data_IF_575639363658
#
_entry.id   IF_575639363658
#
_cell.length_a   1.000
_cell.length_b   1.000
_cell.length_c   1.000
_cell.angle_alpha   90.00
_cell.angle_beta   90.00
_cell.angle_gamma   90.00
#
_symmetry.space_group_name_H-M   'P 1'
#
loop_
_entity.id
_entity.type
_entity.pdbx_description
1 polymer ?
#
# COMPACT_ATOMS: atom_id res chain seq x y z
N UNK A 1 9.15 10.81 -14.22
CA UNK A 1 9.35 9.62 -14.35
C UNK A 1 8.42 8.45 -13.36
N UNK A 2 7.76 7.70 -13.86
CA UNK A 2 7.15 6.83 -12.83
C UNK A 2 8.19 5.82 -12.19
N UNK A 3 7.21 5.65 -10.90
CA UNK A 3 8.03 5.21 -10.23
C UNK A 3 8.11 3.47 -10.62
N UNK A 4 9.52 2.77 -10.23
CA UNK A 4 10.69 1.83 -10.63
C UNK A 4 9.14 0.45 -9.84
N UNK A 5 9.27 -0.43 -10.77
CA UNK A 5 8.69 -1.65 -10.36
C UNK A 5 9.46 -2.57 -9.48
N UNK A 6 10.90 -2.19 -9.28
CA UNK A 6 11.13 -2.57 -7.97
C UNK A 6 11.38 -1.96 -6.59
N UNK A 7 10.81 -0.60 -6.74
CA UNK A 7 10.74 -0.03 -5.68
C UNK A 7 9.11 0.07 -4.92
N UNK A 8 8.41 -0.52 -5.95
CA UNK A 8 6.93 -0.93 -5.97
C UNK A 8 6.93 -2.33 -5.06
N UNK A 9 8.07 -3.13 -5.30
CA UNK A 9 7.53 -4.37 -4.88
C UNK A 9 8.59 -4.00 -3.33
N UNK A 10 9.53 -3.68 -3.54
CA UNK A 10 10.13 -3.32 -2.18
C UNK A 10 9.10 -2.56 -0.96
N UNK A 11 7.93 -1.58 -1.47
CA UNK A 11 6.98 -1.11 -0.36
C UNK A 11 5.98 -2.66 -0.49
N UNK A 12 5.75 -2.92 -1.60
CA UNK A 12 4.57 -4.37 -1.47
C UNK A 12 5.26 -4.83 0.03
N UNK A 13 6.59 -5.62 0.11
CA UNK A 13 7.24 -6.32 0.48
C UNK A 13 6.97 -5.94 2.25
N UNK A 14 7.26 -4.43 2.12
CA UNK A 14 6.89 -4.19 3.78
C UNK A 14 5.48 -3.92 4.23
N UNK A 15 4.55 -3.74 3.45
CA UNK A 15 3.25 -3.59 3.29
C UNK A 15 2.94 -4.75 4.04
N UNK A 16 3.28 -5.86 2.94
CA UNK A 16 2.67 -7.13 3.19
C UNK A 16 2.98 -8.19 4.49
N UNK A 17 4.39 -7.21 5.22
CA UNK A 17 5.35 -7.84 6.50
C UNK A 17 4.19 -7.26 7.58
N UNK A 18 3.91 -5.93 7.61
CA UNK A 18 2.93 -5.32 8.70
C UNK A 18 1.49 -5.44 8.68
N UNK A 19 1.36 -5.62 7.64
CA UNK A 19 -0.05 -5.98 7.08
C UNK A 19 -0.34 -7.50 6.51
N UNK A 20 -0.34 -8.41 6.87
CA UNK A 20 -0.73 -9.47 6.23
C UNK A 20 -2.42 -10.36 5.77
N UNK A 21 -3.18 -9.25 6.17
CA UNK A 21 -4.50 -9.24 5.09
C UNK A 21 -4.10 -8.33 3.93
N UNK A 22 -3.15 -7.75 3.66
CA UNK A 22 -3.02 -7.31 2.41
C UNK A 22 -2.02 -8.22 1.57
N UNK A 23 -1.63 -9.17 1.93
CA UNK A 23 -0.70 -10.01 0.67
C UNK A 23 -2.01 -10.60 -0.18
N UNK A 24 -1.81 -10.40 -1.59
CA UNK A 24 -2.27 -10.97 -2.82
C UNK A 24 -3.14 -9.94 -3.19
N UNK A 25 -2.91 -8.96 -2.89
CA UNK A 25 -3.97 -7.38 -3.29
C UNK A 25 -2.62 -6.92 -4.16
N UNK A 26 -3.30 -6.06 -5.30
CA UNK A 26 -2.36 -4.94 -5.63
C UNK A 26 -2.59 -3.73 -5.52
N UNK A 27 -1.43 -2.86 -5.35
CA UNK A 27 -1.79 -1.27 -4.94
C UNK A 27 -1.85 -0.52 -6.34
N UNK A 28 -3.47 0.36 -6.07
CA UNK A 28 -3.02 1.26 -6.96
C UNK A 28 -1.97 2.36 -7.02
N UNK A 29 -1.24 2.61 -7.86
CA UNK A 29 -0.10 3.71 -7.65
C UNK A 29 -0.58 4.82 -8.17
N UNK A 30 -0.56 5.86 -7.54
CA UNK A 30 -0.08 7.26 -7.94
C UNK A 30 0.64 8.03 -7.95
N UNK A 31 1.14 8.58 -8.66
CA UNK A 31 2.39 9.75 -8.73
C UNK A 31 1.95 10.95 -8.64
N UNK A 32 2.76 11.86 -7.47
CA UNK A 32 2.31 13.00 -7.55
C UNK A 32 3.76 13.93 -7.41
N UNK A 33 4.11 13.94 -8.72
CA UNK A 33 5.47 15.52 -8.33
C UNK A 33 6.26 13.87 -8.02
N UNK A 34 7.47 14.70 -6.89
CA UNK A 34 8.37 13.72 -6.49
C UNK A 34 8.17 12.42 -5.60
N UNK A 35 6.62 11.96 -5.36
CA UNK A 35 6.17 11.16 -4.52
C UNK A 35 4.75 10.35 -5.21
N UNK A 36 4.85 9.12 -4.51
CA UNK A 36 4.31 8.05 -4.96
C UNK A 36 3.04 8.16 -4.11
N UNK A 37 1.54 7.54 -4.35
CA UNK A 37 0.83 7.24 -3.17
C UNK A 37 0.30 5.44 -4.04
N UNK A 38 0.41 4.63 -2.80
CA UNK A 38 0.57 3.19 -3.01
C UNK A 38 -0.84 2.85 -2.21
N UNK A 39 -2.28 2.44 -2.53
CA UNK A 39 -3.58 2.85 -1.88
C UNK A 39 -3.64 0.75 -2.32
N UNK A 40 -3.51 -0.18 -1.28
CA UNK A 40 -4.04 -1.06 -1.44
C UNK A 40 -5.74 -1.31 -0.28
N UNK A 41 -6.23 -2.26 -0.88
CA UNK A 41 -7.62 -2.68 -0.69
C UNK A 41 -7.85 -4.34 -0.26
N UNK A 42 -8.43 -4.66 0.89
CA UNK A 42 -8.33 -5.68 1.29
C UNK A 42 -10.18 -6.15 1.69
N UNK A 43 -11.04 -7.06 1.99
CA UNK A 43 -11.86 -7.60 2.75
C UNK A 43 -10.86 -8.11 3.97
N UNK A 44 -11.64 -7.88 5.37
CA UNK A 44 -11.02 -8.88 6.14
C UNK A 44 -12.85 -9.25 6.65
N UNK A 45 -12.70 -10.60 6.73
CA UNK A 45 -13.99 -10.96 7.60
C UNK A 45 -13.79 -10.76 9.19
N UNK A 46 -14.92 -10.00 9.70
CA UNK A 46 -15.02 -10.18 10.98
C UNK A 46 -16.10 -10.50 11.83
N UNK A 47 -16.42 -10.89 12.89
CA UNK A 47 -17.78 -10.94 13.77
C UNK A 47 -18.87 -10.00 13.41
N UNK A 48 -18.47 -8.79 12.86
CA UNK A 48 -19.54 -8.12 12.42
C UNK A 48 -20.35 -7.94 11.17
N UNK A 49 -19.02 -8.81 10.25
CA UNK A 49 -18.98 -8.78 8.86
C UNK A 49 -17.89 -8.48 7.97
N UNK A 50 -18.08 -8.64 7.04
CA UNK A 50 -16.87 -8.07 5.98
C UNK A 50 -16.85 -6.67 6.21
N UNK A 51 -15.58 -6.52 6.34
CA UNK A 51 -14.92 -4.92 6.37
C UNK A 51 -13.88 -4.97 5.32
N UNK A 52 -14.06 -3.87 4.48
CA UNK A 52 -12.65 -3.32 3.71
C UNK A 52 -11.60 -2.51 4.63
N UNK A 53 -10.29 -2.61 4.35
CA UNK A 53 -9.28 -2.80 4.78
C UNK A 53 -8.60 -1.39 3.73
N UNK A 54 -8.10 -0.56 4.11
CA UNK A 54 -7.38 0.82 3.31
C UNK A 54 -6.02 0.66 3.40
N UNK A 55 -4.86 0.24 3.19
CA UNK A 55 -3.62 0.90 3.74
C UNK A 55 -3.34 1.65 2.37
N UNK A 56 -2.73 3.60 3.05
CA UNK A 56 -1.94 4.50 1.89
C UNK A 56 -0.40 4.37 2.41
N UNK A 57 -0.06 4.24 1.41
CA UNK A 57 1.53 4.49 1.45
C UNK A 57 2.26 5.78 0.86
N UNK A 58 2.56 6.55 1.79
CA UNK A 58 3.29 7.71 0.54
C UNK A 58 4.63 7.20 0.41
N UNK A 59 5.31 7.24 -1.05
CA UNK A 59 6.59 7.11 -0.64
C UNK A 59 7.16 7.98 -1.77
N UNK A 60 9.05 8.01 -1.59
CA UNK A 60 9.39 8.97 -2.49
C UNK A 60 9.50 7.93 -4.09
N UNK A 61 10.47 8.39 -4.94
CA UNK A 61 10.32 8.06 -6.10
C UNK A 61 11.80 6.80 -6.39
N UNK A 62 12.49 6.65 -5.24
CA UNK A 62 13.65 5.79 -4.56
C UNK A 62 12.73 4.50 -3.80
N UNK A 63 11.37 4.58 -3.35
CA UNK A 63 11.02 3.23 -3.10
C UNK A 63 11.05 3.39 -1.58
N UNK A 64 11.61 4.77 -0.79
CA UNK A 64 11.54 5.02 0.25
C UNK A 64 10.26 5.14 0.75
N UNK A 65 9.53 4.70 1.52
CA UNK A 65 8.53 4.93 3.14
C UNK A 65 8.56 6.00 3.57
N UNK A 66 7.66 7.29 3.19
CA UNK A 66 7.48 8.23 4.00
C UNK A 66 6.67 8.88 5.11
N UNK A 67 5.39 7.59 4.78
CA UNK A 67 4.00 7.78 5.85
C UNK A 67 3.43 6.42 5.30
N UNK A 68 2.67 6.19 6.41
CA UNK A 68 1.60 4.47 6.01
C UNK A 68 0.66 5.25 6.43
N UNK A 69 -0.32 5.37 6.48
CA UNK A 69 -1.90 5.52 6.94
C UNK A 69 -3.02 4.52 6.74
N UNK A 70 -3.37 3.99 7.43
CA UNK A 70 -4.40 2.95 7.74
C UNK A 70 -6.27 3.30 7.67
N UNK A 71 -7.03 2.82 7.26
CA UNK A 71 -8.38 3.21 7.33
C UNK A 71 -9.21 2.03 7.58
N UNK A 72 -10.26 2.22 9.03
CA UNK A 72 -10.97 1.09 9.30
C UNK A 72 -12.09 0.92 8.38
#
# INVERSE_FOLDING_TARGET
MPIDNGCVEKINQRVYREYPEMRGTRPSVSQDGDRCTLVYKARVQTPAGPMARIVRVAADLSGRVVKISTSK
#
